data_IF_405315907486
#
_entry.id   IF_405315907486
#
_cell.length_a   1.000
_cell.length_b   1.000
_cell.length_c   1.000
_cell.angle_alpha   90.00
_cell.angle_beta   90.00
_cell.angle_gamma   90.00
#
_symmetry.space_group_name_H-M   'P 1'
#
loop_
_entity.id
_entity.type
_entity.pdbx_description
1 polymer ?
#
# COMPACT_ATOMS: atom_id res chain seq x y z
N UNK A 1 -58.72 19.46 7.68
CA UNK A 1 -59.02 20.71 8.89
C UNK A 1 -61.03 21.09 8.66
N UNK A 2 -60.99 21.63 7.81
CA UNK A 2 -62.16 22.10 7.32
C UNK A 2 -63.39 21.05 7.44
N UNK A 3 -63.38 20.09 6.95
CA UNK A 3 -63.87 18.88 7.18
C UNK A 3 -64.81 18.35 8.33
N UNK A 4 -63.31 18.44 9.58
CA UNK A 4 -63.57 18.21 10.89
C UNK A 4 -64.54 18.92 11.50
N UNK A 5 -63.96 20.46 11.44
CA UNK A 5 -64.85 21.56 11.76
C UNK A 5 -66.46 21.58 11.46
N UNK A 6 -66.81 21.01 10.11
CA UNK A 6 -67.68 21.06 9.56
C UNK A 6 -68.97 19.61 10.75
N UNK A 7 -68.54 18.65 11.11
CA UNK A 7 -69.08 17.51 11.53
C UNK A 7 -68.99 17.69 13.03
N UNK A 8 -68.47 18.44 13.54
CA UNK A 8 -68.63 18.38 15.07
C UNK A 8 -68.76 19.81 15.31
N UNK A 9 -69.12 20.83 13.88
CA UNK A 9 -70.52 21.67 14.21
C UNK A 9 -71.89 21.28 14.34
N UNK A 10 -72.20 20.39 12.98
CA UNK A 10 -73.61 19.76 12.93
C UNK A 10 -73.85 19.04 14.35
N UNK A 11 -72.43 18.28 14.73
CA UNK A 11 -72.89 17.47 16.07
C UNK A 11 -72.98 17.95 17.51
N UNK A 12 -72.95 19.37 17.72
CA UNK A 12 -73.10 19.92 18.55
C UNK A 12 -74.49 20.60 18.01
N UNK A 13 -74.86 20.82 16.92
CA UNK A 13 -76.25 21.33 16.89
C UNK A 13 -77.54 20.07 16.99
N UNK A 14 -76.77 18.79 16.83
CA UNK A 14 -77.64 17.90 17.32
C UNK A 14 -77.58 17.37 18.84
N UNK A 15 -77.09 18.30 19.65
CA UNK A 15 -76.88 17.51 21.15
C UNK A 15 -76.15 16.12 21.15
N UNK A 16 -75.46 15.77 20.14
CA UNK A 16 -74.68 14.47 20.21
C UNK A 16 -73.22 14.58 20.98
N UNK A 17 -72.93 14.39 21.69
CA UNK A 17 -71.39 14.85 22.56
C UNK A 17 -70.95 13.87 22.71
N UNK A 18 -71.19 12.53 22.08
CA UNK A 18 -70.30 11.39 21.63
C UNK A 18 -69.32 11.86 20.55
N UNK A 19 -70.36 12.12 19.96
CA UNK A 19 -70.03 12.28 18.30
C UNK A 19 -69.04 13.32 18.05
N UNK A 20 -69.26 14.28 19.03
CA UNK A 20 -68.14 15.51 19.14
C UNK A 20 -66.84 15.44 19.47
N UNK A 21 -66.46 14.10 20.43
CA UNK A 21 -65.60 13.73 20.96
C UNK A 21 -64.96 12.94 20.26
N UNK A 22 -65.91 12.06 19.56
CA UNK A 22 -65.15 11.02 18.39
C UNK A 22 -64.56 12.07 17.68
N UNK A 23 -64.99 13.09 17.11
CA UNK A 23 -64.07 13.85 15.80
C UNK A 23 -63.49 14.80 16.09
N UNK A 24 -63.07 15.45 17.75
CA UNK A 24 -61.98 15.89 18.27
C UNK A 24 -60.98 15.19 18.23
N UNK A 25 -60.89 13.75 19.04
CA UNK A 25 -59.88 12.91 19.29
C UNK A 25 -59.46 12.63 17.86
N UNK A 26 -60.13 12.28 16.91
CA UNK A 26 -59.94 11.86 15.97
C UNK A 26 -59.25 13.00 14.82
N UNK A 27 -59.24 14.10 15.01
CA UNK A 27 -58.36 15.29 14.65
C UNK A 27 -57.41 15.63 15.27
N UNK A 28 -57.00 15.46 16.42
CA UNK A 28 -55.56 15.74 17.31
C UNK A 28 -55.09 14.25 16.91
N UNK A 29 -55.40 12.78 16.52
CA UNK A 29 -55.12 11.76 16.12
C UNK A 29 -54.36 12.19 14.78
N UNK A 30 -54.84 12.38 13.63
CA UNK A 30 -54.58 12.80 12.41
C UNK A 30 -53.28 14.11 12.07
N UNK A 31 -53.13 14.98 13.46
CA UNK A 31 -52.14 16.14 13.74
C UNK A 31 -51.24 14.97 13.85
N UNK A 32 -51.54 14.15 14.92
CA UNK A 32 -50.40 13.51 15.64
C UNK A 32 -49.37 12.41 14.41
N UNK A 33 -50.40 12.25 13.95
CA UNK A 33 -50.03 10.91 12.94
C UNK A 33 -49.31 11.99 11.60
N UNK A 34 -50.04 12.99 11.27
CA UNK A 34 -48.85 14.13 10.32
C UNK A 34 -47.86 14.64 11.29
N UNK A 35 -47.60 14.93 12.21
CA UNK A 35 -46.70 15.59 13.29
C UNK A 35 -45.28 14.67 12.73
N UNK A 36 -45.89 12.77 12.84
CA UNK A 36 -44.65 11.63 12.83
C UNK A 36 -44.23 11.34 11.86
N UNK A 37 -45.55 11.48 10.37
CA UNK A 37 -44.75 11.36 9.40
C UNK A 37 -43.72 12.19 8.94
N UNK A 38 -44.23 13.55 9.17
CA UNK A 38 -43.42 14.53 9.09
C UNK A 38 -41.85 14.00 9.70
N UNK A 39 -41.40 13.90 10.85
CA UNK A 39 -40.34 13.15 11.83
C UNK A 39 -39.92 12.57 11.48
N UNK A 40 -40.48 10.79 10.31
CA UNK A 40 -40.18 9.54 10.24
C UNK A 40 -39.57 10.38 8.33
N UNK A 41 -40.28 11.05 7.80
CA UNK A 41 -39.52 11.71 6.74
C UNK A 41 -38.32 12.21 6.62
N UNK A 42 -38.19 13.63 7.58
CA UNK A 42 -37.01 14.05 7.63
C UNK A 42 -35.75 13.20 8.33
N UNK A 43 -36.36 12.36 9.44
CA UNK A 43 -35.24 11.35 9.65
C UNK A 43 -34.47 10.46 8.71
N UNK A 44 -35.60 9.97 7.98
CA UNK A 44 -35.03 9.13 6.42
C UNK A 44 -34.50 9.53 5.92
N UNK A 45 -34.67 11.21 5.39
CA UNK A 45 -33.48 12.01 4.85
C UNK A 45 -32.36 11.99 5.24
N UNK A 46 -32.38 12.47 6.51
CA UNK A 46 -30.96 12.78 7.51
C UNK A 46 -30.12 11.79 6.88
N UNK A 47 -30.77 10.54 7.58
CA UNK A 47 -30.24 9.22 7.64
C UNK A 47 -29.39 9.03 5.90
N UNK A 48 -30.22 9.13 5.11
CA UNK A 48 -29.99 8.94 3.84
C UNK A 48 -28.78 9.65 3.51
N UNK A 49 -29.04 11.26 3.68
CA UNK A 49 -27.40 12.49 3.07
C UNK A 49 -26.51 11.65 4.09
N UNK A 50 -26.58 11.64 5.73
CA UNK A 50 -25.22 10.96 6.21
C UNK A 50 -24.79 9.53 5.35
N UNK A 51 -25.08 9.04 5.27
CA UNK A 51 -25.09 7.63 4.04
C UNK A 51 -24.36 8.10 2.85
N UNK A 52 -24.96 9.42 2.48
CA UNK A 52 -24.62 9.26 0.95
C UNK A 52 -22.94 9.63 1.06
N UNK A 53 -22.85 10.78 2.15
CA UNK A 53 -22.15 11.42 2.23
C UNK A 53 -20.87 10.47 2.85
N UNK A 54 -20.88 9.60 3.80
CA UNK A 54 -20.09 8.41 3.80
C UNK A 54 -19.50 7.63 3.27
N UNK A 55 -20.23 7.39 2.32
CA UNK A 55 -20.15 6.89 1.09
C UNK A 55 -19.12 7.40 -0.19
N UNK A 56 -19.00 8.65 -0.18
CA UNK A 56 -18.04 9.80 -0.42
C UNK A 56 -17.03 10.05 -0.35
N UNK A 57 -16.87 9.79 1.31
CA UNK A 57 -15.46 9.75 2.00
C UNK A 57 -14.54 8.71 1.81
N UNK A 58 -15.33 7.55 2.01
CA UNK A 58 -14.36 6.46 2.14
C UNK A 58 -13.87 6.08 0.29
N UNK A 59 -14.72 6.66 -0.53
CA UNK A 59 -14.35 6.65 -1.98
C UNK A 59 -13.20 7.78 -2.49
N UNK A 60 -12.82 9.19 -1.24
CA UNK A 60 -11.73 9.56 -1.28
C UNK A 60 -10.50 9.20 -0.39
N UNK A 61 -11.03 8.54 0.88
CA UNK A 61 -9.81 7.58 0.77
C UNK A 61 -9.37 6.63 -0.09
N UNK A 62 -10.27 5.52 -0.82
CA UNK A 62 -9.60 4.88 -1.66
C UNK A 62 -8.99 5.08 -2.66
N UNK A 63 -9.04 6.39 -3.30
CA UNK A 63 -8.17 7.24 -4.20
C UNK A 63 -6.73 7.77 -3.47
N UNK A 64 -7.09 7.69 -2.14
CA UNK A 64 -6.13 8.39 -1.56
C UNK A 64 -4.94 7.05 -1.17
N UNK A 65 -5.33 5.99 -0.38
CA UNK A 65 -4.65 4.74 -0.81
C UNK A 65 -3.85 4.43 -1.98
N UNK A 66 -4.72 4.74 -3.48
CA UNK A 66 -4.36 4.08 -4.57
C UNK A 66 -3.19 5.25 -4.82
N UNK A 67 -3.04 6.46 -4.73
CA UNK A 67 -2.29 7.14 -4.66
C UNK A 67 -0.65 6.86 -3.83
N UNK A 68 -1.10 6.42 -2.70
CA UNK A 68 -0.03 6.28 -1.83
C UNK A 68 1.03 4.60 -1.72
N UNK A 69 -0.05 3.77 -2.36
CA UNK A 69 0.33 3.11 -2.92
C UNK A 69 1.16 3.21 -4.50
N UNK A 70 0.85 3.79 -5.23
CA UNK A 70 1.85 4.47 -5.95
C UNK A 70 2.58 4.64 -6.01
N UNK A 71 3.04 5.87 -4.86
CA UNK A 71 3.93 6.10 -4.25
C UNK A 71 4.82 5.49 -3.66
N UNK A 72 4.61 4.14 -2.91
CA UNK A 72 5.53 3.02 -2.51
C UNK A 72 5.78 2.63 -3.70
N UNK A 73 5.39 1.96 -4.60
CA UNK A 73 5.96 1.61 -6.38
C UNK A 73 6.96 2.14 -6.58
N UNK A 74 6.90 3.17 -6.46
CA UNK A 74 8.02 4.32 -7.10
C UNK A 74 9.48 4.12 -6.57
N UNK A 75 9.63 3.98 -4.88
CA UNK A 75 10.49 3.68 -4.38
C UNK A 75 10.83 2.33 -4.17
N UNK A 76 10.15 1.30 -4.07
CA UNK A 76 10.24 0.05 -4.68
C UNK A 76 11.28 -0.27 -5.83
N UNK A 77 10.98 0.03 -7.21
CA UNK A 77 11.37 -0.02 -8.23
C UNK A 77 12.60 0.82 -8.45
N UNK A 78 12.77 1.75 -7.57
CA UNK A 78 14.69 2.38 -7.49
C UNK A 78 14.91 1.96 -6.73
N UNK A 79 15.25 0.96 -5.48
CA UNK A 79 15.75 0.00 -4.77
C UNK A 79 15.74 -1.09 -5.27
N UNK A 80 15.08 -1.81 -6.31
CA UNK A 80 15.46 -2.79 -7.18
C UNK A 80 16.57 -2.45 -8.44
N UNK A 81 16.70 -1.31 -9.07
CA UNK A 81 17.42 -0.77 -10.02
C UNK A 81 18.81 -0.90 -8.87
N UNK A 82 19.19 -0.20 -7.95
CA UNK A 82 20.03 -0.56 -6.89
C UNK A 82 20.34 -1.41 -6.31
N UNK A 83 19.02 -2.77 -6.02
CA UNK A 83 19.68 -4.16 -5.47
C UNK A 83 21.49 -5.12 -5.87
N UNK A 84 21.05 -4.87 -7.00
CA UNK A 84 22.39 -5.69 -7.94
C UNK A 84 23.79 -4.66 -7.63
N UNK A 85 23.46 -3.22 -7.79
CA UNK A 85 24.57 -2.49 -8.16
C UNK A 85 25.45 -2.46 -6.48
N UNK A 86 24.62 -2.37 -5.23
CA UNK A 86 24.96 -2.23 -3.98
C UNK A 86 25.48 -3.86 -3.86
N UNK A 87 24.71 -4.95 -4.08
CA UNK A 87 25.71 -6.13 -3.99
C UNK A 87 26.78 -6.26 -4.85
N UNK A 88 27.25 -5.92 -6.20
CA UNK A 88 28.48 -6.14 -6.47
C UNK A 88 29.12 -5.19 -5.71
N UNK A 89 28.84 -4.08 -5.56
CA UNK A 89 29.99 -3.43 -4.56
C UNK A 89 30.51 -4.02 -3.46
N UNK A 90 29.68 -4.37 -2.59
CA UNK A 90 29.52 -5.27 -1.08
C UNK A 90 30.78 -6.54 -1.48
N UNK A 91 30.43 -7.41 -2.55
CA UNK A 91 30.92 -8.31 -3.12
C UNK A 91 32.68 -8.23 -3.23
N UNK A 92 32.73 -6.95 -3.96
CA UNK A 92 34.32 -6.54 -4.38
C UNK A 92 33.92 -7.00 -5.87
N UNK A 93 33.34 -6.69 -6.54
CA UNK A 93 33.41 -7.80 -7.99
C UNK A 93 33.35 -6.38 -8.82
N UNK A 94 32.87 -4.98 -8.72
CA UNK A 94 32.77 -3.64 -9.34
C UNK A 94 34.63 -3.33 -10.10
N UNK A 95 34.79 -3.75 -11.24
CA UNK A 95 36.12 -3.03 -11.62
C UNK A 95 36.20 -1.58 -12.00
N UNK A 96 37.07 -0.96 -12.32
CA UNK A 96 37.45 0.39 -13.32
C UNK A 96 35.98 0.73 -14.41
N UNK A 97 36.25 -0.45 -15.21
CA UNK A 97 35.77 -0.49 -16.10
C UNK A 97 34.09 -0.52 -16.10
N UNK A 98 33.85 -1.40 -14.76
CA UNK A 98 32.46 -1.60 -15.00
C UNK A 98 32.10 0.31 -14.07
N UNK A 99 32.40 0.83 -13.84
CA UNK A 99 32.29 2.10 -13.43
C UNK A 99 32.18 3.04 -14.03
N UNK A 100 33.25 3.12 -15.34
CA UNK A 100 32.72 3.67 -17.13
C UNK A 100 31.91 3.50 -17.47
N UNK A 101 31.41 2.47 -17.69
CA UNK A 101 30.44 2.05 -18.34
C UNK A 101 28.88 2.27 -17.88
N UNK A 102 29.01 2.23 -16.67
CA UNK A 102 27.97 2.06 -15.84
C UNK A 102 28.10 3.15 -14.45
N UNK A 103 27.90 4.83 -14.64
CA UNK A 103 27.79 5.78 -13.66
C UNK A 103 27.07 5.31 -12.61
N UNK A 104 25.47 4.50 -12.57
CA UNK A 104 24.66 4.21 -11.53
C UNK A 104 25.38 3.84 -10.32
N UNK A 105 26.30 3.26 -10.72
CA UNK A 105 27.47 2.81 -9.26
C UNK A 105 28.32 4.00 -8.39
N UNK A 106 28.22 5.23 -8.88
CA UNK A 106 28.50 6.35 -8.28
C UNK A 106 27.66 6.81 -7.48
N UNK A 107 26.28 6.74 -8.06
CA UNK A 107 25.14 7.62 -7.59
C UNK A 107 24.56 6.93 -6.64
N UNK A 108 25.04 5.15 -6.29
CA UNK A 108 24.18 4.76 -5.77
C UNK A 108 23.57 5.09 -4.16
N UNK A 109 24.67 6.22 -3.34
CA UNK A 109 24.61 6.58 -1.80
C UNK A 109 23.82 8.06 -2.42
N UNK A 110 24.12 8.64 -3.80
CA UNK A 110 23.50 10.22 -4.05
C UNK A 110 22.09 10.31 -4.32
N UNK A 111 21.21 9.66 -4.50
CA UNK A 111 19.81 8.89 -5.45
C UNK A 111 19.30 8.77 -4.27
N UNK A 112 17.60 9.05 -3.71
CA UNK A 112 17.24 9.08 -2.87
C UNK A 112 15.49 9.53 -3.55
N UNK A 113 14.53 8.79 -3.23
CA UNK A 113 13.44 8.82 -3.18
C UNK A 113 12.66 8.32 -1.80
N UNK A 114 11.72 9.17 -1.57
CA UNK A 114 10.62 9.10 -0.33
C UNK A 114 9.22 8.05 -0.96
N UNK A 115 8.92 7.46 -0.01
CA UNK A 115 7.49 7.34 -0.22
C UNK A 115 6.73 8.40 0.97
N UNK A 116 6.06 9.64 -0.66
CA UNK A 116 5.26 10.54 0.53
C UNK A 116 3.64 9.48 0.63
N UNK A 117 3.37 10.15 1.44
CA UNK A 117 2.13 9.50 1.85
C UNK A 117 1.21 10.29 2.43
N UNK A 118 0.08 10.80 1.34
CA UNK A 118 -1.00 11.73 1.54
C UNK A 118 -1.81 11.24 2.70
N UNK A 119 -2.39 12.13 3.65
CA UNK A 119 -3.66 11.56 4.82
C UNK A 119 -4.62 12.82 4.71
N UNK A 120 -5.04 13.38 3.78
CA UNK A 120 -6.40 14.71 4.12
C UNK A 120 -7.51 13.87 3.73
N UNK A 121 -7.74 13.07 2.94
CA UNK A 121 -8.91 11.95 2.79
C UNK A 121 -9.48 10.96 4.14
N UNK A 122 -8.59 10.63 4.60
CA UNK A 122 -8.42 10.15 5.64
C UNK A 122 -8.83 10.99 6.82
N UNK A 123 -7.99 12.23 7.22
CA UNK A 123 -8.31 12.87 8.18
C UNK A 123 -9.90 13.57 8.01
N UNK A 124 -10.87 13.65 6.82
CA UNK A 124 -11.83 14.15 6.64
C UNK A 124 -12.82 12.90 6.94
N UNK A 125 -12.06 11.86 6.80
CA UNK A 125 -12.73 10.38 7.13
C UNK A 125 -13.17 10.81 8.59
N UNK A 126 -12.00 10.59 9.30
CA UNK A 126 -11.91 10.71 10.61
C UNK A 126 -12.83 11.96 11.50
N UNK A 127 -12.85 13.08 10.85
CA UNK A 127 -13.77 14.44 11.22
C UNK A 127 -15.57 14.04 11.52
N UNK A 128 -15.72 13.31 10.38
CA UNK A 128 -16.96 13.37 10.00
C UNK A 128 -17.35 11.58 10.20
N UNK A 129 -17.11 11.29 11.18
CA UNK A 129 -17.71 9.58 11.62
C UNK A 129 -19.48 9.14 12.02
N UNK A 130 -20.12 10.54 11.62
CA UNK A 130 -21.64 9.91 11.78
C UNK A 130 -22.55 9.07 11.37
N UNK A 131 -22.98 7.74 11.69
CA UNK A 131 -23.63 6.70 11.02
C UNK A 131 -23.03 5.69 10.06
N UNK A 132 -21.72 5.54 10.88
CA UNK A 132 -20.72 4.24 10.22
C UNK A 132 -21.54 2.77 10.61
N UNK A 133 -21.57 2.22 9.70
CA UNK A 133 -21.94 0.40 9.63
C UNK A 133 -20.65 0.02 10.77
N UNK A 134 -21.14 -1.68 10.66
CA UNK A 134 -20.34 -2.31 11.84
C UNK A 134 -18.60 -2.26 10.98
N UNK A 135 -18.91 -2.86 9.70
CA UNK A 135 -17.86 -2.89 8.63
C UNK A 135 -17.10 -2.00 8.25
N UNK A 136 -17.62 -0.55 8.26
CA UNK A 136 -16.79 0.83 8.36
C UNK A 136 -15.83 1.60 9.11
N UNK A 137 -16.50 0.92 10.77
CA UNK A 137 -15.94 0.84 11.81
C UNK A 137 -14.29 0.30 12.05
N UNK A 138 -15.04 -1.00 11.36
CA UNK A 138 -13.61 -2.23 11.44
C UNK A 138 -12.64 -1.54 10.28
N UNK A 139 -12.64 -1.02 8.83
CA UNK A 139 -11.96 -0.21 8.17
C UNK A 139 -11.51 0.63 8.37
N UNK A 140 -12.17 1.68 8.98
CA UNK A 140 -11.33 3.01 10.13
C UNK A 140 -10.50 3.00 10.77
N UNK A 141 -10.62 1.67 11.92
CA UNK A 141 -9.73 0.85 13.25
C UNK A 141 -8.15 1.37 12.53
N UNK A 142 -8.44 0.30 10.98
CA UNK A 142 -7.39 0.02 10.56
C UNK A 142 -6.46 0.71 9.58
N UNK A 143 -7.60 1.61 9.50
CA UNK A 143 -7.00 2.98 8.36
C UNK A 143 -6.27 3.85 9.46
N UNK A 144 -6.99 4.09 11.12
CA UNK A 144 -5.94 4.68 11.80
C UNK A 144 -5.02 3.94 12.43
N UNK A 145 -4.72 2.84 11.98
CA UNK A 145 -3.43 1.91 12.04
C UNK A 145 -2.27 2.06 11.42
N UNK A 146 -2.66 2.20 9.94
CA UNK A 146 -2.08 2.41 8.96
C UNK A 146 -1.49 4.11 8.85
N UNK A 147 -2.64 4.82 8.87
CA UNK A 147 -1.67 6.27 8.97
C UNK A 147 -1.10 6.63 10.12
N UNK A 148 -1.68 6.10 11.70
CA UNK A 148 -1.12 6.74 13.24
C UNK A 148 0.49 5.34 13.19
N UNK A 149 0.60 4.44 12.81
CA UNK A 149 1.59 3.35 13.38
C UNK A 149 2.50 3.28 11.79
N UNK A 150 2.07 2.58 11.21
CA UNK A 150 2.67 2.31 9.78
C UNK A 150 3.31 3.14 9.30
N UNK A 151 2.55 4.68 8.84
CA UNK A 151 3.01 5.97 8.55
C UNK A 151 4.06 6.34 9.42
N UNK A 152 4.05 6.44 10.42
CA UNK A 152 5.06 6.36 11.48
C UNK A 152 6.02 6.82 11.21
N UNK A 153 6.79 5.24 11.23
CA UNK A 153 7.56 4.52 10.92
C UNK A 153 8.45 4.36 9.37
N UNK A 154 7.54 4.63 8.54
CA UNK A 154 7.96 5.08 7.12
C UNK A 154 8.37 6.33 7.16
N UNK A 155 7.53 7.34 7.45
CA UNK A 155 7.99 8.68 8.05
C UNK A 155 9.62 9.16 8.27
N UNK A 156 9.64 7.51 9.42
CA UNK A 156 11.05 8.18 10.00
C UNK A 156 12.36 7.54 9.04
N UNK A 157 11.93 6.50 8.56
CA UNK A 157 13.07 5.97 7.80
C UNK A 157 13.05 6.68 6.73
N UNK A 158 12.04 7.86 5.99
CA UNK A 158 12.23 8.85 4.83
C UNK A 158 13.03 9.89 5.22
N UNK A 159 13.09 10.17 6.83
CA UNK A 159 13.77 11.39 7.10
C UNK A 159 15.41 10.90 7.11
N UNK A 160 15.62 9.37 7.37
CA UNK A 160 16.66 8.83 8.14
C UNK A 160 17.18 9.01 6.12
N UNK A 161 16.40 8.28 5.37
CA UNK A 161 17.47 7.85 3.74
C UNK A 161 17.70 9.06 3.41
N UNK A 162 16.81 10.45 3.46
CA UNK A 162 16.61 11.55 2.94
C UNK A 162 18.54 11.90 3.12
N UNK A 163 18.59 12.58 5.26
CA UNK A 163 19.47 13.05 5.40
C UNK A 163 21.29 12.53 5.05
N UNK A 164 21.32 11.19 5.16
CA UNK A 164 22.03 10.12 4.76
C UNK A 164 22.90 10.87 3.34
N UNK A 165 21.46 10.83 2.53
CA UNK A 165 21.89 10.88 1.05
C UNK A 165 22.31 12.90 1.10
N UNK A 166 21.95 13.77 1.70
CA UNK A 166 22.41 15.00 2.27
C UNK A 166 23.52 15.16 2.45
N UNK A 167 23.90 14.24 3.70
CA UNK A 167 25.46 14.53 4.49
C UNK A 167 26.39 13.87 3.34
N UNK A 168 26.26 12.50 2.25
CA UNK A 168 27.26 12.23 1.42
C UNK A 168 27.28 13.07 0.48
N UNK A 169 26.41 14.21 -0.33
CA UNK A 169 26.18 15.18 -0.82
C UNK A 169 27.13 16.01 -0.51
N UNK A 170 26.93 17.15 0.77
CA UNK A 170 27.64 17.37 1.60
C UNK A 170 29.55 17.39 1.77
N UNK A 171 29.30 16.21 2.36
CA UNK A 171 30.75 15.29 2.02
C UNK A 171 31.86 15.94 0.86
N UNK A 172 30.99 15.02 0.08
CA UNK A 172 31.46 15.01 -0.92
C UNK A 172 31.68 16.10 -1.76
N UNK A 173 31.12 17.34 -1.79
CA UNK A 173 31.04 18.62 -2.42
C UNK A 173 31.88 19.35 -1.70
N UNK A 174 32.74 19.24 -0.14
CA UNK A 174 33.52 19.98 0.53
C UNK A 174 34.51 19.03 0.61
N UNK A 175 34.76 17.84 0.62
CA UNK A 175 36.02 17.27 -0.04
C UNK A 175 36.68 16.68 -0.68
N UNK A 176 35.49 16.41 -1.98
CA UNK A 176 36.09 15.89 -3.67
C UNK A 176 36.46 16.74 -4.64
N UNK A 177 37.26 16.70 -5.16
CA UNK A 177 37.67 17.84 -6.55
C UNK A 177 36.95 17.47 -7.48
N UNK A 178 36.02 16.28 -7.72
CA UNK A 178 35.46 15.55 -9.06
C UNK A 178 34.05 15.61 -8.71
N UNK A 179 33.49 16.14 -7.72
CA UNK A 179 32.25 16.53 -7.66
C UNK A 179 31.42 17.58 -8.52
N UNK A 180 32.06 18.57 -8.56
CA UNK A 180 31.57 19.42 -10.26
C UNK A 180 31.28 18.58 -11.17
N UNK A 181 32.18 17.56 -11.42
CA UNK A 181 31.92 17.04 -12.93
C UNK A 181 31.17 15.99 -12.95
N UNK A 182 30.88 15.39 -11.99
CA UNK A 182 30.43 14.17 -12.37
C UNK A 182 28.73 14.91 -12.43
N UNK A 183 28.45 15.68 -12.25
CA UNK A 183 26.94 16.17 -12.47
C UNK A 183 27.11 17.00 -13.79
N UNK A 184 28.28 17.55 -14.30
CA UNK A 184 28.11 18.71 -15.16
C UNK A 184 28.59 17.68 -16.48
N UNK A 185 29.27 16.76 -16.28
CA UNK A 185 29.19 15.63 -17.38
C UNK A 185 28.96 14.53 -17.64
N UNK A 186 28.33 14.23 -16.65
CA UNK A 186 27.41 12.45 -16.42
C UNK A 186 28.21 11.54 -17.05
N UNK A 187 29.45 12.05 -16.34
CA UNK A 187 30.53 10.56 -16.36
C UNK A 187 30.93 10.31 -15.21
N UNK A 188 31.58 9.37 -15.25
CA UNK A 188 32.57 9.29 -13.50
C UNK A 188 33.90 9.78 -13.82
N UNK A 189 34.50 10.85 -13.69
CA UNK A 189 35.73 10.70 -12.96
C UNK A 189 36.66 9.97 -12.44
N UNK A 190 37.84 9.64 -13.49
CA UNK A 190 38.89 8.42 -12.68
C UNK A 190 39.26 8.92 -11.38
N UNK A 191 39.40 9.88 -10.46
CA UNK A 191 39.42 10.40 -9.28
C UNK A 191 38.31 9.41 -7.98
N UNK A 192 36.96 9.73 -9.42
CA UNK A 192 35.91 9.05 -7.95
C UNK A 192 35.96 7.64 -8.23
N UNK A 193 36.47 7.17 -9.69
CA UNK A 193 36.31 5.82 -9.99
C UNK A 193 37.54 5.41 -8.89
N UNK A 194 38.34 5.99 -8.34
CA UNK A 194 39.53 5.50 -7.52
C UNK A 194 39.05 5.71 -5.83
N UNK A 195 38.29 6.21 -5.84
CA UNK A 195 37.52 6.78 -4.29
C UNK A 195 36.70 5.79 -4.14
N UNK A 196 35.84 5.35 -5.08
CA UNK A 196 34.89 4.44 -4.75
C UNK A 196 35.26 2.98 -4.70
N UNK A 197 36.51 2.80 -5.49
CA UNK A 197 37.15 1.20 -5.35
C UNK A 197 38.07 1.32 -4.06
N UNK A 198 38.55 2.29 -4.00
CA UNK A 198 39.48 2.15 -2.74
C UNK A 198 39.43 3.03 -1.17
N UNK A 199 38.75 3.61 -1.16
CA UNK A 199 38.46 4.44 -0.10
C UNK A 199 37.50 3.68 1.07
N UNK A 200 37.67 3.68 2.08
CA UNK A 200 37.29 2.99 3.17
C UNK A 200 35.86 3.61 3.22
N UNK A 201 35.63 5.00 3.08
CA UNK A 201 34.90 5.77 3.48
C UNK A 201 33.45 5.33 2.69
N UNK A 202 33.72 5.20 1.40
CA UNK A 202 33.22 4.80 0.70
C UNK A 202 32.21 3.31 0.51
N UNK A 203 33.04 2.27 1.18
CA UNK A 203 32.74 1.20 0.79
C UNK A 203 31.57 0.86 2.31
N UNK A 204 32.15 1.80 3.40
CA UNK A 204 31.58 1.81 4.64
C UNK A 204 29.44 2.26 4.57
N UNK A 205 29.76 3.61 3.63
CA UNK A 205 28.47 4.31 3.59
C UNK A 205 27.77 2.59 2.63
N UNK A 206 27.99 2.99 1.60
CA UNK A 206 27.32 1.66 1.04
C UNK A 206 27.25 0.47 1.92
N UNK A 207 27.81 -0.01 2.99
CA UNK A 207 27.33 -0.60 4.01
C UNK A 207 26.01 -0.33 5.36
N UNK A 208 26.12 0.76 5.04
CA UNK A 208 25.30 1.29 5.72
C UNK A 208 24.17 2.11 4.41
N UNK A 209 23.98 1.95 3.93
CA UNK A 209 23.01 2.02 2.93
C UNK A 209 22.68 1.07 2.45
N UNK A 210 23.07 -0.46 2.62
CA UNK A 210 22.53 -1.57 2.52
C UNK A 210 21.52 -2.23 3.71
N UNK A 211 21.97 -1.39 4.73
CA UNK A 211 21.09 -1.60 6.41
C UNK A 211 20.01 -0.54 6.20
N UNK A 212 20.64 0.66 5.93
CA UNK A 212 18.95 1.83 5.89
C UNK A 212 17.88 1.55 5.04
N UNK A 213 18.94 1.42 3.55
CA UNK A 213 17.56 1.53 2.58
C UNK A 213 17.27 0.74 2.13
N UNK A 214 17.84 -0.58 1.43
CA UNK A 214 17.57 -1.89 0.90
C UNK A 214 17.09 -3.34 1.54
N UNK A 215 17.23 -2.56 3.36
CA UNK A 215 16.66 -3.49 4.52
C UNK A 215 15.56 -2.90 5.48
N UNK A 216 15.92 -1.55 5.69
CA UNK A 216 14.94 -0.58 6.58
C UNK A 216 13.78 0.05 5.63
N UNK A 217 13.91 0.84 5.17
CA UNK A 217 13.21 1.51 4.03
C UNK A 217 12.69 0.59 3.38
N UNK A 218 12.82 -0.21 2.45
CA UNK A 218 12.30 -0.98 1.69
C UNK A 218 10.79 -1.87 2.88
N UNK A 219 11.17 -2.30 3.73
CA UNK A 219 10.78 -3.43 4.67
C UNK A 219 9.57 -2.38 5.50
N UNK A 220 9.82 -0.74 5.88
CA UNK A 220 8.58 -0.40 6.31
C UNK A 220 7.95 0.14 5.05
N UNK A 221 8.30 0.23 3.44
CA UNK A 221 7.62 0.64 2.28
C UNK A 221 6.76 -0.67 2.20
N UNK A 222 7.45 -1.80 2.45
CA UNK A 222 6.69 -2.77 2.15
C UNK A 222 5.39 -3.04 3.21
N UNK A 223 5.58 -3.05 4.05
CA UNK A 223 4.52 -3.11 5.19
C UNK A 223 3.33 -2.18 5.08
N UNK A 224 3.74 -0.45 4.97
CA UNK A 224 2.81 0.20 4.90
C UNK A 224 2.15 -0.07 3.56
N UNK A 225 2.62 -0.75 2.05
CA UNK A 225 2.02 -0.79 0.85
C UNK A 225 0.60 -2.11 1.18
N UNK A 226 1.44 -3.37 1.70
CA UNK A 226 0.56 -3.94 2.00
C UNK A 226 -0.49 -3.77 2.62
N UNK A 227 -0.87 -3.43 3.70
CA UNK A 227 -1.79 -2.71 4.66
C UNK A 227 -2.95 -1.77 3.82
N UNK A 228 -2.07 -1.00 3.31
CA UNK A 228 -2.89 -0.11 2.24
C UNK A 228 -3.61 -1.06 1.05
N UNK A 229 -3.27 -2.01 0.56
CA UNK A 229 -3.66 -2.21 -0.46
C UNK A 229 -4.56 -3.24 -0.14
N UNK A 230 -4.49 -4.07 1.19
CA UNK A 230 -5.31 -5.22 1.60
C UNK A 230 -6.55 -3.98 2.30
N UNK A 231 -6.67 -3.31 2.97
CA UNK A 231 -7.75 -2.00 3.15
C UNK A 231 -8.42 -1.15 1.76
N UNK A 232 -7.74 -0.70 0.85
CA UNK A 232 -8.46 -0.71 -0.71
C UNK A 232 -9.00 -1.49 -0.85
N UNK A 233 -8.39 -3.11 -0.92
CA UNK A 233 -8.94 -4.52 -1.67
C UNK A 233 -11.07 -4.15 -0.69
N UNK A 234 -10.36 -4.18 0.81
CA UNK A 234 -11.60 -4.54 1.44
C UNK A 234 -12.75 -3.03 1.25
N UNK A 235 -12.46 -1.89 0.98
CA UNK A 235 -13.31 -0.64 0.76
C UNK A 235 -14.07 -1.16 -0.77
N UNK A 236 -13.35 -1.43 -1.26
CA UNK A 236 -14.24 -1.91 -2.85
C UNK A 236 -15.08 -3.09 -2.61
N UNK A 237 -14.69 -4.14 -1.72
CA UNK A 237 -15.70 -4.82 -1.57
C UNK A 237 -16.59 -4.46 -1.01
N UNK A 238 -16.77 -3.62 0.53
CA UNK A 238 -17.66 -3.13 1.27
C UNK A 238 -18.26 -2.20 0.60
N UNK A 239 -18.15 -0.86 -0.25
CA UNK A 239 -18.58 0.13 -0.34
C UNK A 239 -19.22 0.04 -1.93
N UNK A 240 -18.61 -1.38 -2.41
CA UNK A 240 -18.78 -1.43 -3.70
C UNK A 240 -18.19 -0.47 -5.42
N UNK A 241 -17.56 -0.04 -4.72
CA UNK A 241 -16.61 0.71 -5.51
C UNK A 241 -15.56 -0.06 -6.93
N UNK A 242 -15.08 0.76 -7.72
CA UNK A 242 -14.34 -0.07 -8.64
C UNK A 242 -13.01 0.30 -8.30
N UNK A 243 -12.43 -0.96 -8.42
CA UNK A 243 -11.17 -1.63 -8.27
C UNK A 243 -10.05 -1.02 -9.36
N UNK A 244 -9.22 -0.31 -8.96
CA UNK A 244 -8.45 0.44 -9.83
C UNK A 244 -7.37 -0.83 -10.27
N UNK A 245 -7.41 -1.38 -11.27
CA UNK A 245 -6.56 -2.28 -11.60
C UNK A 245 -5.16 -2.07 -12.09
N UNK A 246 -4.73 -0.66 -12.17
CA UNK A 246 -3.30 -0.47 -12.35
C UNK A 246 -2.66 -0.85 -10.64
N UNK A 247 -3.28 -0.68 -9.42
CA UNK A 247 -2.73 -1.41 -8.22
C UNK A 247 -2.05 -2.48 -8.62
N UNK A 248 -2.71 -3.59 -9.16
CA UNK A 248 -2.23 -5.03 -8.96
C UNK A 248 -2.32 -5.81 -10.12
N UNK A 249 -0.77 -5.95 -10.54
CA UNK A 249 -0.70 -6.56 -11.55
C UNK A 249 -1.81 -8.01 -11.45
N UNK A 250 -2.05 -8.19 -12.55
CA UNK A 250 -3.45 -9.31 -13.00
C UNK A 250 -2.84 -10.75 -12.51
N UNK A 251 -3.16 -11.33 -10.87
CA UNK A 251 -2.38 -12.91 -10.85
C UNK A 251 -3.08 -14.00 -11.70
N UNK A 252 -3.83 -13.75 -12.17
CA UNK A 252 -4.44 -14.96 -13.58
C UNK A 252 -3.15 -14.93 -14.59
N UNK A 253 -2.29 -13.80 -14.92
CA UNK A 253 -1.41 -14.13 -16.07
C UNK A 253 -0.16 -14.35 -15.38
N UNK A 254 -0.35 -14.56 -13.99
CA UNK A 254 1.21 -15.27 -13.38
C UNK A 254 0.60 -16.78 -12.54
N UNK A 255 0.21 -16.91 -13.38
CA UNK A 255 -0.45 -18.94 -12.89
C UNK A 255 0.36 -19.79 -13.80
N UNK A 256 1.67 -19.00 -14.35
CA UNK A 256 3.03 -20.08 -14.98
C UNK A 256 3.96 -19.86 -13.64
N UNK A 257 3.70 -19.13 -12.73
CA UNK A 257 4.56 -19.27 -11.33
C UNK A 257 3.81 -20.11 -9.96
N UNK A 258 3.21 -20.92 -10.05
CA UNK A 258 2.40 -22.01 -9.75
C UNK A 258 3.12 -22.98 -9.36
N UNK A 259 3.27 -23.69 -8.61
CA UNK A 259 4.43 -24.72 -8.63
C UNK A 259 5.26 -25.21 -7.31
N UNK A 260 6.24 -26.09 -6.61
CA UNK A 260 6.89 -25.90 -6.06
C UNK A 260 8.10 -25.81 -6.16
N UNK A 261 8.88 -25.21 -5.48
CA UNK A 261 10.17 -24.88 -5.57
C UNK A 261 11.03 -25.25 -4.23
N UNK A 262 12.41 -25.43 -4.96
CA UNK A 262 13.02 -25.87 -3.88
C UNK A 262 14.70 -25.16 -3.66
N UNK A 263 15.45 -24.53 -2.62
CA UNK A 263 16.34 -23.95 -2.55
C UNK A 263 16.99 -24.21 -1.34
N UNK A 264 17.95 -23.74 -1.16
CA UNK A 264 19.28 -23.77 -0.08
C UNK A 264 18.66 -23.34 1.60
N UNK A 265 17.73 -22.79 2.00
CA UNK A 265 17.26 -21.94 3.15
C UNK A 265 16.17 -22.31 3.05
N UNK A 266 14.99 -22.32 2.29
CA UNK A 266 13.59 -22.69 2.22
C UNK A 266 13.18 -23.64 1.05
N UNK A 267 11.93 -23.71 1.08
CA UNK A 267 11.17 -24.67 0.37
C UNK A 267 9.90 -23.56 -0.13
N UNK A 268 9.48 -23.44 -1.09
CA UNK A 268 7.96 -22.52 -1.31
C UNK A 268 7.31 -23.25 -2.51
N UNK A 269 5.97 -23.34 -1.89
CA UNK A 269 5.18 -23.92 -2.57
C UNK A 269 3.91 -22.15 -2.77
N UNK A 270 3.83 -22.34 -4.45
CA UNK A 270 3.08 -21.22 -5.04
C UNK A 270 1.56 -21.91 -5.57
N UNK A 271 1.11 -21.13 -5.16
CA UNK A 271 -0.83 -21.41 -5.06
C UNK A 271 -1.33 -20.19 -5.76
N UNK A 272 -2.48 -20.10 -6.34
CA UNK A 272 -3.02 -19.05 -6.82
C UNK A 272 -4.73 -19.95 -6.37
N UNK A 273 -5.15 -18.50 -5.61
CA UNK A 273 -6.75 -19.11 -4.78
C UNK A 273 -7.15 -17.21 -4.80
N UNK A 274 -8.63 -17.74 -5.06
CA UNK A 274 -9.43 -15.59 -4.73
C UNK A 274 -8.74 -15.15 -5.61
N UNK A 275 -8.35 -15.25 -6.65
CA UNK A 275 -7.56 -14.12 -7.44
C UNK A 275 -6.45 -13.71 -6.93
N UNK A 276 -5.62 -14.59 -6.14
CA UNK A 276 -3.95 -13.95 -5.17
C UNK A 276 -3.19 -15.22 -5.44
N UNK A 277 -1.95 -14.88 -5.93
CA UNK A 277 -1.00 -15.36 -5.76
C UNK A 277 -0.46 -15.89 -4.24
N UNK A 278 -0.48 -17.00 -3.72
CA UNK A 278 0.07 -17.22 -1.80
C UNK A 278 1.49 -18.22 -2.31
N UNK A 279 2.47 -17.51 -1.26
CA UNK A 279 3.79 -18.69 -0.97
C UNK A 279 3.79 -18.81 0.31
N UNK A 280 3.61 -20.43 0.26
CA UNK A 280 3.70 -21.32 1.66
C UNK A 280 5.42 -21.72 1.66
N UNK A 281 5.65 -20.51 2.54
CA UNK A 281 7.33 -20.84 2.79
C UNK A 281 7.50 -21.77 4.01
N UNK A 282 8.19 -23.09 3.69
CA UNK A 282 9.26 -23.57 4.53
C UNK A 282 10.30 -23.63 4.72
N UNK A 283 10.57 -23.06 5.97
CA UNK A 283 12.28 -22.89 6.19
C UNK A 283 12.93 -24.31 6.79
N UNK A 284 14.16 -24.44 6.24
CA UNK A 284 14.98 -25.88 6.74
C UNK A 284 15.74 -25.94 7.67
N UNK A 285 15.87 -24.65 8.34
CA UNK A 285 16.35 -24.62 9.66
C UNK A 285 15.88 -24.14 11.05
N UNK A 286 14.17 -24.21 10.68
CA UNK A 286 13.37 -23.79 11.38
C UNK A 286 11.97 -25.44 11.45
N UNK A 287 11.65 -25.43 12.35
CA UNK A 287 10.41 -26.91 12.80
C UNK A 287 9.22 -25.96 12.92
N UNK A 288 8.80 -24.68 12.84
CA UNK A 288 7.93 -24.21 13.32
C UNK A 288 7.01 -24.19 11.47
N UNK A 289 5.78 -23.53 11.93
CA UNK A 289 5.12 -24.60 11.04
C UNK A 289 5.31 -23.19 10.09
N UNK A 290 4.70 -23.71 8.72
CA UNK A 290 4.92 -23.10 7.42
C UNK A 290 3.86 -21.95 7.23
N UNK A 291 4.99 -20.77 6.76
CA UNK A 291 3.91 -19.16 6.47
C UNK A 291 3.90 -19.24 5.26
N UNK A 292 2.39 -18.91 5.34
CA UNK A 292 1.78 -18.62 4.07
C UNK A 292 1.92 -16.79 3.77
N UNK A 293 2.30 -16.27 2.78
CA UNK A 293 2.14 -15.27 2.50
C UNK A 293 1.71 -14.73 1.09
N UNK A 294 1.40 -13.52 0.66
CA UNK A 294 0.70 -13.24 -0.12
C UNK A 294 2.12 -13.03 -1.23
N UNK A 295 2.36 -13.55 -2.52
CA UNK A 295 3.20 -12.68 -3.40
C UNK A 295 2.36 -11.84 -4.32
N UNK A 296 3.00 -10.71 -4.64
CA UNK A 296 2.64 -9.42 -5.45
C UNK A 296 3.53 -9.14 -6.50
N UNK A 297 2.58 -9.54 -7.36
CA UNK A 297 3.55 -9.64 -8.82
C UNK A 297 3.56 -8.13 -9.31
N UNK A 298 4.58 -7.57 -9.73
CA UNK A 298 4.61 -6.68 -10.90
C UNK A 298 4.63 -6.40 -12.09
N UNK A 299 4.83 -7.66 -12.32
CA UNK A 299 4.76 -8.23 -14.09
C UNK A 299 4.65 -9.40 -14.13
N UNK A 300 4.45 -10.04 -15.53
CA UNK A 300 4.40 -11.42 -15.14
C UNK A 300 5.80 -12.39 -15.11
N UNK A 301 6.90 -11.77 -14.89
CA UNK A 301 8.11 -12.20 -14.42
C UNK A 301 8.66 -11.55 -12.95
N UNK A 302 8.15 -10.47 -12.51
CA UNK A 302 8.98 -10.01 -11.45
C UNK A 302 8.04 -9.72 -10.63
N UNK A 303 8.19 -10.15 -8.76
CA UNK A 303 7.18 -10.21 -8.05
C UNK A 303 8.21 -9.67 -6.55
N UNK A 304 6.80 -9.15 -5.51
CA UNK A 304 7.56 -9.13 -4.19
C UNK A 304 7.22 -10.66 -3.48
N UNK A 305 7.91 -11.15 -3.09
CA UNK A 305 8.03 -12.29 -2.14
C UNK A 305 8.08 -11.95 -0.12
N UNK A 306 7.49 -12.02 0.45
CA UNK A 306 8.11 -11.23 2.15
C UNK A 306 8.63 -9.53 1.84
N UNK A 307 9.99 -9.62 2.47
CA UNK A 307 10.18 -8.40 1.92
C UNK A 307 11.65 -8.79 0.59
N UNK A 308 11.35 -9.75 -0.30
CA UNK A 308 12.46 -9.61 -1.08
C UNK A 308 11.69 -9.25 -2.36
N UNK A 309 12.61 -8.62 -3.21
CA UNK A 309 12.32 -8.90 -4.57
C UNK A 309 12.62 -10.12 -5.60
N UNK A 310 11.51 -10.47 -6.37
CA UNK A 310 11.48 -12.12 -7.02
C UNK A 310 11.46 -11.54 -8.21
N UNK A 311 12.45 -12.70 -8.71
CA UNK A 311 12.09 -13.11 -10.60
C UNK A 311 11.96 -14.52 -10.96
N UNK A 312 11.40 -14.83 -12.13
CA UNK A 312 11.26 -15.97 -12.68
C UNK A 312 12.35 -16.05 -13.73
N UNK A 313 12.67 -17.22 -13.57
CA UNK A 313 13.78 -17.81 -14.72
C UNK A 313 12.91 -18.73 -15.45
N UNK A 314 13.12 -18.38 -16.73
CA UNK A 314 12.66 -19.55 -17.89
C UNK A 314 13.99 -20.16 -18.50
N UNK A 315 13.33 -21.58 -18.88
CA UNK A 315 14.13 -22.32 -19.90
C UNK A 315 14.28 -22.03 -20.69
N UNK A 316 14.27 -23.06 -21.70
CA UNK A 316 14.41 -23.22 -23.06
C UNK A 316 13.33 -23.30 -24.19
N UNK A 317 12.07 -23.89 -23.49
CA UNK A 317 10.78 -23.93 -23.84
C UNK A 317 9.99 -22.95 -23.13
N UNK A 318 10.92 -21.80 -23.02
CA UNK A 318 9.81 -20.26 -21.98
C UNK A 318 9.06 -21.08 -21.07
N UNK A 319 9.20 -22.44 -20.08
CA UNK A 319 8.47 -22.33 -18.79
C UNK A 319 9.13 -21.87 -17.36
N UNK A 320 8.59 -21.83 -16.75
CA UNK A 320 9.42 -20.99 -15.23
C UNK A 320 9.96 -22.50 -15.04
N UNK A 321 10.95 -22.60 -14.92
CA UNK A 321 12.58 -23.46 -14.09
C UNK A 321 12.77 -22.71 -12.93
N UNK A 322 13.00 -21.73 -12.38
CA UNK A 322 13.35 -21.11 -11.21
C UNK A 322 12.42 -19.68 -10.66
N UNK A 323 13.20 -19.22 -9.47
CA UNK A 323 12.88 -17.91 -9.08
C UNK A 323 13.88 -17.79 -8.32
N UNK A 324 14.69 -16.92 -8.52
CA UNK A 324 15.13 -15.59 -7.93
C UNK A 324 14.55 -14.74 -6.75
N UNK A 325 14.96 -15.12 -5.88
CA UNK A 325 15.17 -13.81 -4.23
C UNK A 325 16.18 -13.19 -4.26
N UNK A 326 15.96 -12.10 -4.18
CA UNK A 326 17.27 -10.86 -3.41
C UNK A 326 16.63 -9.76 -3.02
N UNK A 327 17.14 -9.48 -1.60
CA UNK A 327 17.23 -7.84 -1.01
C UNK A 327 19.03 -8.22 -0.96
N UNK A 328 19.54 -6.80 -0.88
CA UNK A 328 20.60 -6.55 -0.58
C UNK A 328 21.69 -7.74 -0.69
N UNK A 329 22.41 -8.09 0.33
CA UNK A 329 23.33 -9.13 0.66
C UNK A 329 22.70 -10.47 0.34
N UNK A 330 21.34 -10.64 0.40
CA UNK A 330 20.47 -12.12 1.02
C UNK A 330 20.00 -12.71 -1.16
N UNK A 331 20.38 -13.44 -1.71
CA UNK A 331 20.53 -14.37 -2.82
C UNK A 331 20.30 -15.42 -2.24
N UNK A 332 18.71 -15.73 -3.29
CA UNK A 332 18.10 -17.10 -2.93
C UNK A 332 16.89 -17.74 -4.18
N UNK A 333 17.92 -18.80 -4.78
CA UNK A 333 17.74 -19.53 -6.01
C UNK A 333 17.11 -20.55 -5.60
N UNK A 334 15.55 -20.61 -6.20
CA UNK A 334 14.20 -21.69 -5.81
C UNK A 334 14.17 -22.38 -7.53
N UNK A 335 14.45 -23.51 -7.15
CA UNK A 335 14.30 -24.31 -8.23
C UNK A 335 13.13 -24.95 -8.34
N UNK A 336 12.43 -24.72 -9.80
CA UNK A 336 11.07 -25.32 -9.46
C UNK A 336 11.31 -27.33 -9.95
N UNK A 337 10.47 -27.69 -8.90
CA UNK A 337 10.90 -29.29 -8.83
C UNK A 337 9.59 -29.95 -10.17
N UNK A 338 10.41 -30.52 -10.80
CA UNK A 338 10.19 -30.81 -11.68
C UNK A 338 8.48 -32.14 -11.56
N UNK A 339 7.11 -31.56 -11.66
CA UNK A 339 6.23 -32.59 -11.38
C UNK A 339 6.28 -34.22 -11.42
N UNK A 340 6.20 -34.66 -10.56
CA UNK A 340 5.95 -35.96 -10.33
C UNK A 340 4.93 -36.65 -11.12
#
# INVERSE_FOLDING_TARGET
MKLFRKMRAASLEENNTSAYWKYAIGEVVFVVVGILLAFQIDTWSERRSAKEHTHYLFAQVQDELALNIKNCNLVLEQYRGKDTLVYDILMRRVTKQDYRENWEYGLVLLTQQEAEVSVEAFLNLVNSQDALSQAQRTILLELKTLYGTDKTYLDLVNEVTINNALDYHKKYKEEQTWYGDLFLNREMPEDMIDFCLQDPFYFNAVVNFQFINLRNHIRYTLNFRRRALDIHERLVDEMKLELDSTLLFDAALCQHMVGEYSGSEFDLIVTHSDGKLLGTRKDKSDTSAAEELRIYPNSGEEFIFDDMFGRVVRGENNQVTAMKLSLGRKRVDLVKNSAR
#
